data_IF_395254496771
#
_entry.id   IF_395254496771
#
_cell.length_a   1.000
_cell.length_b   1.000
_cell.length_c   1.000
_cell.angle_alpha   90.00
_cell.angle_beta   90.00
_cell.angle_gamma   90.00
#
_symmetry.space_group_name_H-M   'P 1'
#
loop_
_entity.id
_entity.type
_entity.pdbx_description
1 polymer ?
#
# COMPACT_ATOMS: atom_id res chain seq x y z
N UNK A 1 15.66 -68.12 10.19
CA UNK A 1 17.74 -68.89 10.74
C UNK A 1 17.75 -69.59 9.43
N UNK A 2 18.83 -69.40 8.74
CA UNK A 2 19.75 -70.58 7.28
C UNK A 2 18.71 -69.82 5.78
N UNK A 3 19.47 -68.73 4.70
CA UNK A 3 20.75 -68.98 4.30
C UNK A 3 20.93 -69.82 3.42
N UNK A 4 20.70 -69.79 1.77
CA UNK A 4 21.53 -68.74 1.68
C UNK A 4 22.10 -69.16 0.01
N UNK A 5 22.28 -68.77 -1.31
CA UNK A 5 23.33 -69.77 -2.28
C UNK A 5 22.45 -70.56 -3.37
N UNK A 6 22.60 -70.89 -4.25
CA UNK A 6 23.10 -70.01 -5.35
C UNK A 6 22.35 -70.36 -6.93
N UNK A 7 23.09 -69.69 -7.99
CA UNK A 7 23.21 -70.06 -9.71
C UNK A 7 22.54 -70.98 -9.84
N UNK A 8 22.24 -70.95 -11.47
CA UNK A 8 22.26 -71.67 -12.79
C UNK A 8 20.45 -71.04 -13.46
N UNK A 9 21.00 -71.01 -15.22
CA UNK A 9 21.91 -71.18 -15.80
C UNK A 9 20.69 -70.82 -17.11
N UNK A 10 21.52 -71.11 -18.44
CA UNK A 10 20.92 -70.78 -19.72
C UNK A 10 19.77 -69.90 -20.46
N UNK A 11 20.10 -69.57 -21.47
CA UNK A 11 20.30 -69.98 -22.73
C UNK A 11 20.92 -68.98 -23.64
N UNK A 12 21.88 -69.62 -24.64
CA UNK A 12 22.07 -69.03 -25.92
C UNK A 12 21.75 -69.89 -27.18
N UNK A 13 21.19 -69.04 -28.66
CA UNK A 13 21.06 -69.89 -29.85
C UNK A 13 20.98 -68.31 -30.76
N UNK A 14 22.01 -67.75 -31.55
CA UNK A 14 22.02 -68.84 -33.06
C UNK A 14 21.53 -68.64 -34.23
N UNK A 15 21.48 -67.46 -35.16
CA UNK A 15 22.11 -67.64 -36.04
C UNK A 15 21.10 -68.96 -37.09
N UNK A 16 20.83 -68.62 -38.64
CA UNK A 16 20.89 -67.80 -39.76
C UNK A 16 19.86 -68.40 -40.54
N UNK A 17 19.44 -67.38 -42.07
CA UNK A 17 20.55 -67.85 -42.96
C UNK A 17 19.85 -67.51 -44.21
N UNK A 18 20.54 -67.11 -45.30
CA UNK A 18 20.49 -67.27 -46.58
C UNK A 18 19.45 -66.35 -47.81
N UNK A 19 20.18 -65.79 -48.93
CA UNK A 19 20.93 -65.77 -49.94
C UNK A 19 20.92 -65.00 -51.09
N UNK A 20 21.36 -64.54 -51.84
CA UNK A 20 21.47 -64.13 -53.12
C UNK A 20 20.86 -62.60 -53.38
N UNK A 21 21.34 -61.76 -54.12
CA UNK A 21 21.89 -61.31 -55.50
C UNK A 21 22.54 -60.32 -56.24
N UNK A 22 23.19 -60.48 -57.11
CA UNK A 22 24.06 -59.34 -57.73
C UNK A 22 23.25 -58.25 -58.18
N UNK A 23 23.97 -56.87 -58.41
CA UNK A 23 24.72 -56.41 -59.95
C UNK A 23 24.57 -54.69 -59.36
N UNK A 24 25.20 -54.47 -60.20
CA UNK A 24 26.09 -53.15 -60.54
C UNK A 24 24.86 -51.39 -60.48
N UNK A 25 25.82 -50.43 -59.95
CA UNK A 25 25.66 -49.50 -60.30
C UNK A 25 24.58 -48.64 -59.72
N UNK A 26 25.13 -47.87 -59.09
CA UNK A 26 25.04 -46.36 -59.16
C UNK A 26 25.59 -45.30 -57.76
N UNK A 27 26.24 -44.26 -58.29
CA UNK A 27 26.93 -42.92 -57.94
C UNK A 27 26.40 -42.16 -56.53
N UNK A 28 27.48 -41.88 -55.34
CA UNK A 28 27.47 -40.55 -54.79
C UNK A 28 28.52 -40.76 -53.63
N UNK A 29 29.66 -39.43 -53.49
CA UNK A 29 30.35 -39.70 -52.48
C UNK A 29 29.71 -39.27 -50.91
N UNK A 30 30.22 -39.55 -49.81
CA UNK A 30 30.09 -39.09 -48.60
C UNK A 30 30.53 -38.00 -48.39
N UNK A 31 29.68 -37.31 -47.37
CA UNK A 31 30.50 -35.91 -47.03
C UNK A 31 30.44 -36.38 -45.05
N UNK A 32 31.24 -36.49 -44.76
CA UNK A 32 31.56 -36.46 -43.02
C UNK A 32 31.04 -35.12 -42.27
N UNK A 33 30.17 -35.96 -41.47
CA UNK A 33 29.10 -35.07 -40.25
C UNK A 33 29.76 -34.82 -39.26
N UNK A 34 30.95 -33.78 -38.87
CA UNK A 34 30.96 -34.08 -37.27
C UNK A 34 30.01 -33.57 -36.92
N UNK A 35 29.70 -34.28 -35.47
CA UNK A 35 28.87 -33.50 -34.26
C UNK A 35 29.11 -32.07 -33.81
N UNK A 36 27.99 -31.24 -34.03
CA UNK A 36 28.06 -29.70 -33.66
C UNK A 36 28.26 -29.86 -32.04
N UNK A 37 29.04 -29.83 -31.30
CA UNK A 37 28.99 -29.64 -30.02
C UNK A 37 28.38 -28.18 -29.30
N UNK A 38 27.12 -28.14 -28.82
CA UNK A 38 26.01 -27.52 -28.47
C UNK A 38 26.64 -26.95 -27.26
N UNK A 39 27.39 -26.05 -27.18
CA UNK A 39 28.03 -25.12 -26.03
C UNK A 39 26.60 -24.11 -25.54
N UNK A 40 26.12 -24.94 -25.03
CA UNK A 40 24.71 -24.15 -23.81
C UNK A 40 25.11 -23.61 -22.35
N UNK A 41 26.08 -22.84 -22.46
CA UNK A 41 27.09 -22.09 -21.51
C UNK A 41 26.11 -21.15 -21.28
N UNK A 42 25.53 -21.28 -19.75
CA UNK A 42 25.23 -20.52 -19.42
C UNK A 42 25.23 -18.69 -19.48
N UNK A 43 24.50 -18.00 -20.24
CA UNK A 43 24.50 -16.58 -20.04
C UNK A 43 23.52 -16.27 -19.23
N UNK A 44 23.87 -16.28 -17.59
CA UNK A 44 23.40 -15.80 -17.08
C UNK A 44 23.52 -14.27 -16.92
N UNK A 45 22.86 -12.99 -17.79
CA UNK A 45 23.06 -11.96 -18.03
C UNK A 45 23.84 -11.40 -16.74
N UNK A 46 24.83 -10.86 -17.71
CA UNK A 46 25.33 -9.41 -16.27
C UNK A 46 24.85 -8.49 -15.52
N UNK A 47 23.65 -8.11 -15.85
CA UNK A 47 22.56 -7.78 -15.40
C UNK A 47 22.00 -8.39 -14.10
N UNK A 48 21.60 -9.84 -13.98
CA UNK A 48 21.25 -10.94 -13.16
C UNK A 48 22.70 -10.96 -12.15
N UNK A 49 23.58 -11.08 -12.96
CA UNK A 49 24.40 -10.87 -11.60
C UNK A 49 25.35 -9.69 -10.62
N UNK A 50 25.07 -8.41 -11.81
CA UNK A 50 24.99 -6.99 -10.63
C UNK A 50 23.62 -7.11 -10.05
N UNK A 51 22.71 -7.42 -10.18
CA UNK A 51 21.54 -7.35 -9.58
C UNK A 51 21.42 -8.16 -8.47
N UNK A 52 21.80 -9.44 -8.15
CA UNK A 52 21.90 -10.03 -7.18
C UNK A 52 23.03 -9.50 -6.51
N UNK A 53 24.53 -8.72 -7.10
CA UNK A 53 25.12 -8.55 -5.74
C UNK A 53 24.70 -7.14 -5.21
N UNK A 54 23.39 -6.76 -5.60
CA UNK A 54 23.23 -4.75 -5.70
C UNK A 54 22.17 -5.54 -4.74
N UNK A 55 21.13 -6.43 -4.48
CA UNK A 55 20.47 -7.50 -3.43
C UNK A 55 21.01 -8.08 -2.29
N UNK A 56 21.90 -8.36 -2.44
CA UNK A 56 22.98 -8.68 -1.24
C UNK A 56 23.30 -7.65 -0.30
N UNK A 57 24.14 -6.49 -1.33
CA UNK A 57 24.34 -5.39 -0.51
C UNK A 57 23.30 -4.74 0.27
N UNK A 58 21.81 -4.54 -0.80
CA UNK A 58 20.81 -3.88 0.16
C UNK A 58 20.46 -4.69 0.80
N UNK A 59 20.36 -5.52 0.85
CA UNK A 59 19.79 -6.88 2.40
C UNK A 59 20.95 -6.38 3.41
N UNK A 60 22.07 -6.16 3.61
CA UNK A 60 23.41 -5.94 4.62
C UNK A 60 23.03 -4.75 5.18
N UNK A 61 22.45 -3.57 4.46
CA UNK A 61 21.78 -2.08 4.97
C UNK A 61 20.34 -2.07 5.44
N UNK A 62 19.34 -3.42 5.15
CA UNK A 62 18.28 -3.15 5.06
C UNK A 62 17.47 -4.65 5.65
N UNK A 63 18.19 -5.30 6.02
CA UNK A 63 17.93 -7.07 6.53
C UNK A 63 15.99 -7.64 6.48
N UNK A 64 15.78 -6.64 7.03
CA UNK A 64 14.15 -7.07 7.63
C UNK A 64 13.18 -6.40 6.29
N UNK A 65 13.89 -5.75 5.30
CA UNK A 65 12.92 -4.96 4.41
C UNK A 65 12.43 -5.71 3.30
N UNK A 66 13.45 -6.67 2.43
CA UNK A 66 13.82 -7.59 1.89
C UNK A 66 12.44 -8.84 2.00
N UNK A 67 12.54 -9.55 2.80
CA UNK A 67 11.78 -10.66 3.54
C UNK A 67 10.09 -10.20 3.47
N UNK A 68 9.93 -8.83 4.45
CA UNK A 68 8.59 -8.33 4.38
C UNK A 68 8.18 -7.41 3.28
N UNK A 69 8.88 -6.96 2.06
CA UNK A 69 8.68 -6.94 0.59
C UNK A 69 7.97 -8.30 -0.26
N UNK A 70 8.81 -9.17 -0.11
CA UNK A 70 8.37 -10.23 -0.49
C UNK A 70 7.48 -10.95 -0.28
N UNK A 71 7.07 -11.30 1.15
CA UNK A 71 5.66 -11.22 1.89
C UNK A 71 4.25 -10.74 0.79
N UNK A 72 4.51 -9.10 1.49
CA UNK A 72 3.35 -8.31 1.10
C UNK A 72 3.15 -8.30 -1.19
N UNK A 73 4.37 -8.63 -1.49
CA UNK A 73 3.94 -8.79 -2.75
C UNK A 73 3.20 -10.20 -3.52
N UNK A 74 3.54 -11.11 -2.27
CA UNK A 74 2.64 -12.52 -3.14
C UNK A 74 1.53 -12.31 -2.39
N UNK A 75 0.95 -11.66 -1.25
CA UNK A 75 -0.02 -10.98 -0.40
C UNK A 75 -1.02 -10.57 -1.65
N UNK A 76 -0.46 -9.48 -2.39
CA UNK A 76 -0.97 -8.21 -3.36
C UNK A 76 -1.36 -9.24 -4.42
N UNK A 77 -0.06 -10.04 -4.75
CA UNK A 77 -0.34 -10.60 -6.20
C UNK A 77 -1.51 -11.66 -6.54
N UNK A 78 -1.71 -12.59 -5.09
CA UNK A 78 -2.95 -13.25 -4.70
C UNK A 78 -4.10 -12.99 -4.90
N UNK A 79 -4.51 -12.08 -3.82
CA UNK A 79 -5.47 -11.57 -3.72
C UNK A 79 -5.80 -10.20 -4.46
N UNK A 80 -5.52 -9.25 -5.13
CA UNK A 80 -5.45 -7.71 -5.96
C UNK A 80 -6.69 -8.26 -7.18
N UNK A 81 -6.42 -9.06 -7.46
CA UNK A 81 -7.34 -9.11 -9.21
C UNK A 81 -8.61 -9.82 -8.37
N UNK A 82 -9.11 -10.53 -7.85
CA UNK A 82 -10.06 -11.52 -6.89
C UNK A 82 -11.13 -10.17 -6.16
N UNK A 83 -10.26 -9.21 -5.41
CA UNK A 83 -11.02 -8.21 -4.62
C UNK A 83 -10.80 -6.58 -5.52
N UNK A 84 -10.33 -6.80 -6.65
CA UNK A 84 -10.91 -5.44 -7.38
C UNK A 84 -12.33 -5.88 -8.17
N UNK A 85 -12.67 -7.25 -8.23
CA UNK A 85 -13.84 -7.13 -8.68
C UNK A 85 -15.11 -7.43 -7.70
N UNK A 86 -14.60 -8.56 -6.39
CA UNK A 86 -15.54 -8.58 -5.69
C UNK A 86 -15.49 -7.63 -4.35
N UNK A 87 -14.84 -6.29 -4.00
CA UNK A 87 -14.61 -5.81 -3.15
C UNK A 87 -15.67 -4.66 -3.30
N UNK A 88 -17.08 -4.47 -2.49
CA UNK A 88 -17.85 -3.82 -2.24
C UNK A 88 -17.32 -2.42 -1.48
N UNK A 89 -16.13 -2.04 -1.22
CA UNK A 89 -15.09 -1.03 -0.81
C UNK A 89 -15.45 0.36 -1.45
N UNK A 90 -15.54 0.18 -2.63
CA UNK A 90 -15.76 1.65 -2.79
C UNK A 90 -17.07 2.44 -2.36
N UNK A 91 -17.99 1.39 -1.96
CA UNK A 91 -19.43 1.56 -1.75
C UNK A 91 -19.69 2.78 -0.36
N UNK A 92 -18.91 1.78 0.77
CA UNK A 92 -18.75 2.39 2.25
C UNK A 92 -18.82 3.65 1.87
N UNK A 93 -17.68 4.55 1.85
CA UNK A 93 -17.65 6.07 1.41
C UNK A 93 -19.32 6.77 1.50
N UNK A 94 -20.28 6.19 0.29
CA UNK A 94 -21.04 6.85 -0.11
C UNK A 94 -22.27 6.41 1.10
N UNK A 95 -22.51 5.58 1.66
CA UNK A 95 -23.49 4.54 2.43
C UNK A 95 -22.99 5.32 4.10
N UNK A 96 -21.70 5.73 4.10
CA UNK A 96 -21.68 6.77 5.23
C UNK A 96 -21.52 8.15 4.76
N UNK A 97 -22.17 8.70 3.72
CA UNK A 97 -22.48 9.65 3.29
C UNK A 97 -23.77 10.14 3.66
N UNK A 98 -24.82 9.01 3.02
CA UNK A 98 -26.10 8.74 3.37
C UNK A 98 -26.39 8.53 4.67
N UNK A 99 -25.73 8.04 5.42
CA UNK A 99 -26.03 7.99 7.15
C UNK A 99 -25.97 9.31 7.50
N UNK A 100 -24.63 9.63 7.27
CA UNK A 100 -24.49 11.07 8.04
C UNK A 100 -25.69 12.38 7.97
N UNK A 101 -26.18 12.28 6.63
CA UNK A 101 -27.47 13.14 6.06
C UNK A 101 -28.75 12.71 6.78
N UNK A 102 -28.86 11.44 6.89
CA UNK A 102 -30.18 11.13 7.63
C UNK A 102 -30.12 10.48 8.77
N UNK A 103 -28.81 11.18 10.11
CA UNK A 103 -29.15 10.86 11.43
C UNK A 103 -28.07 11.82 11.73
N UNK A 104 -29.02 12.53 12.82
CA UNK A 104 -28.68 14.08 13.14
C UNK A 104 -27.90 13.88 14.11
N UNK A 105 -27.65 12.62 14.93
CA UNK A 105 -26.36 12.51 15.62
C UNK A 105 -24.98 13.15 15.86
N UNK A 106 -24.87 12.43 14.26
CA UNK A 106 -23.27 13.11 13.81
C UNK A 106 -23.30 14.62 13.90
N UNK A 107 -24.79 15.37 13.61
CA UNK A 107 -24.53 16.72 13.27
C UNK A 107 -23.87 17.67 13.92
N UNK A 108 -23.59 17.46 15.53
CA UNK A 108 -23.32 17.96 16.46
C UNK A 108 -21.62 18.08 16.81
N UNK A 109 -21.09 16.73 16.00
CA UNK A 109 -19.71 16.81 15.88
C UNK A 109 -19.37 16.91 14.54
N UNK A 110 -19.48 17.18 13.63
CA UNK A 110 -19.94 17.74 12.76
C UNK A 110 -19.72 19.19 12.61
N UNK A 111 -20.60 20.07 13.23
CA UNK A 111 -20.58 21.07 12.79
C UNK A 111 -19.41 21.86 13.75
N UNK A 112 -19.30 21.34 15.36
CA UNK A 112 -17.71 21.18 15.93
C UNK A 112 -16.53 21.70 15.20
N UNK A 113 -16.33 20.31 14.34
CA UNK A 113 -15.13 19.82 12.87
C UNK A 113 -15.73 21.03 12.23
N UNK A 114 -16.72 21.54 11.56
CA UNK A 114 -16.46 22.62 10.73
C UNK A 114 -16.42 24.05 10.89
N UNK A 115 -16.49 24.31 12.55
CA UNK A 115 -15.85 25.83 12.76
C UNK A 115 -14.30 25.59 12.88
N UNK A 116 -14.01 24.57 13.18
CA UNK A 116 -12.30 24.23 13.61
C UNK A 116 -11.74 24.52 11.76
N UNK A 117 -12.44 23.70 10.96
CA UNK A 117 -12.02 23.73 9.68
C UNK A 117 -12.16 24.96 9.12
N UNK A 118 -12.74 26.05 9.15
CA UNK A 118 -13.26 27.09 8.49
C UNK A 118 -12.37 28.37 9.65
N UNK A 119 -11.93 27.95 10.09
CA UNK A 119 -10.78 28.69 10.73
C UNK A 119 -9.76 28.42 10.01
N UNK A 120 -8.80 27.12 10.06
CA UNK A 120 -7.65 26.70 9.41
C UNK A 120 -7.92 27.18 7.60
N UNK A 121 -9.32 26.89 7.43
CA UNK A 121 -9.13 27.39 6.08
C UNK A 121 -8.65 28.56 5.40
N UNK A 122 -9.84 29.93 6.21
CA UNK A 122 -8.97 31.09 6.43
C UNK A 122 -8.11 31.45 6.75
N UNK A 123 -7.53 31.32 7.25
CA UNK A 123 -5.83 31.28 7.58
C UNK A 123 -4.71 30.90 6.73
N UNK A 124 -5.31 29.80 6.19
CA UNK A 124 -4.40 28.75 4.84
C UNK A 124 -4.36 29.72 3.56
N UNK A 125 -5.80 30.05 3.39
CA UNK A 125 -6.56 30.91 2.56
C UNK A 125 -5.75 32.17 2.06
N UNK A 126 -6.25 32.72 3.13
CA UNK A 126 -5.02 34.29 2.93
C UNK A 126 -3.86 34.73 3.21
N UNK A 127 -3.02 33.15 4.20
CA UNK A 127 -1.79 33.17 4.02
C UNK A 127 -1.35 32.60 2.32
N UNK A 128 -2.21 32.20 1.68
CA UNK A 128 -1.55 31.87 0.47
C UNK A 128 -1.66 32.70 -0.67
N UNK A 129 -3.05 33.45 -0.33
CA UNK A 129 -3.16 34.74 -1.28
C UNK A 129 -2.24 35.77 -0.93
N UNK A 130 -1.83 36.19 0.14
CA UNK A 130 -0.63 37.90 0.04
C UNK A 130 0.42 36.86 -0.47
N UNK A 131 0.85 35.46 -0.58
CA UNK A 131 2.50 35.42 -0.46
C UNK A 131 2.34 34.64 -2.09
N UNK A 132 1.38 33.95 -2.88
CA UNK A 132 1.50 33.14 -3.66
C UNK A 132 0.69 33.41 -4.84
N UNK A 133 -0.55 33.85 -4.26
CA UNK A 133 -1.54 34.29 -5.64
C UNK A 133 -0.62 35.33 -6.74
N UNK A 134 -0.04 36.75 -5.97
CA UNK A 134 0.18 37.90 -6.93
C UNK A 134 1.60 36.95 -7.80
N UNK A 135 1.84 36.23 -7.29
CA UNK A 135 3.03 35.58 -8.34
C UNK A 135 2.64 34.76 -9.11
N UNK A 136 1.87 34.07 -9.24
CA UNK A 136 0.84 33.24 -9.48
C UNK A 136 0.17 33.96 -11.23
N UNK A 137 -0.30 35.04 -10.82
CA UNK A 137 -1.40 36.14 -11.57
C UNK A 137 -0.37 36.57 -12.38
N UNK A 138 0.78 36.71 -12.09
CA UNK A 138 1.70 37.45 -12.93
C UNK A 138 2.43 36.76 -13.94
N UNK A 139 2.49 35.38 -13.50
CA UNK A 139 2.76 34.35 -14.63
C UNK A 139 2.07 34.25 -15.30
N UNK A 140 0.87 33.65 -14.82
CA UNK A 140 -0.76 33.67 -15.64
C UNK A 140 -1.30 34.14 -16.78
N UNK A 141 -1.49 35.66 -16.46
CA UNK A 141 -1.40 36.74 -17.34
C UNK A 141 -0.43 36.54 -18.21
N UNK A 142 1.22 36.49 -17.86
CA UNK A 142 2.08 36.43 -19.03
C UNK A 142 2.00 35.26 -20.25
N UNK A 143 1.07 33.82 -19.99
CA UNK A 143 0.62 33.11 -20.85
C UNK A 143 -0.54 33.00 -21.45
N UNK A 144 -1.33 32.88 -20.53
CA UNK A 144 -3.16 32.95 -20.80
C UNK A 144 -3.81 34.32 -20.89
N UNK A 145 -2.82 35.19 -20.48
CA UNK A 145 -4.11 36.82 -20.64
C UNK A 145 -5.11 36.58 -19.35
N UNK A 146 -6.14 37.37 -19.77
CA UNK A 146 -6.80 38.13 -18.74
C UNK A 146 -8.00 36.66 -17.96
N UNK A 147 -7.99 35.62 -18.70
CA UNK A 147 -8.55 34.13 -18.26
C UNK A 147 -7.66 33.35 -17.40
N UNK A 148 -5.92 33.72 -17.28
CA UNK A 148 -5.32 33.34 -16.49
C UNK A 148 -5.58 33.91 -15.24
N UNK A 149 -6.47 35.01 -14.59
CA UNK A 149 -6.94 35.53 -13.58
C UNK A 149 -7.64 34.71 -12.74
N UNK A 150 -8.68 34.27 -13.89
CA UNK A 150 -9.51 32.96 -13.06
C UNK A 150 -8.87 31.67 -12.75
N UNK A 151 -8.26 30.99 -13.71
CA UNK A 151 -7.77 30.17 -13.29
C UNK A 151 -6.71 30.10 -12.40
N UNK A 152 -6.42 31.37 -11.87
CA UNK A 152 -5.47 31.14 -10.67
C UNK A 152 -6.18 31.43 -9.32
N UNK A 153 -7.16 31.68 -9.47
CA UNK A 153 -8.20 32.36 -8.00
C UNK A 153 -8.93 30.69 -8.01
N UNK A 154 -9.04 30.12 -9.17
CA UNK A 154 -10.07 28.75 -8.98
C UNK A 154 -8.79 27.89 -8.43
N UNK A 155 -7.64 27.76 -9.24
CA UNK A 155 -6.45 26.93 -8.42
C UNK A 155 -6.13 27.43 -7.14
N UNK A 156 -6.18 28.70 -6.59
CA UNK A 156 -5.64 28.71 -5.22
C UNK A 156 -7.35 28.13 -4.53
N UNK A 157 -8.11 28.14 -4.40
CA UNK A 157 -9.72 27.36 -4.21
C UNK A 157 -9.42 26.06 -3.68
N UNK A 158 -8.72 25.61 -4.78
CA UNK A 158 -8.73 23.91 -4.79
C UNK A 158 -7.25 23.60 -4.23
N UNK A 159 -6.11 24.66 -3.99
CA UNK A 159 -4.94 24.11 -3.49
C UNK A 159 -4.92 24.40 -1.73
N UNK A 160 -5.87 25.49 -1.54
CA UNK A 160 -6.28 26.07 0.01
C UNK A 160 -6.87 24.78 0.37
N UNK A 161 -7.82 24.06 -0.42
CA UNK A 161 -8.88 23.28 0.61
C UNK A 161 -7.86 22.09 0.73
N UNK A 162 -7.26 21.68 -0.35
CA UNK A 162 -6.25 20.13 -0.17
C UNK A 162 -5.51 20.27 0.73
N UNK A 163 -4.79 21.80 1.01
CA UNK A 163 -4.01 21.75 2.45
C UNK A 163 -4.72 22.14 3.94
N UNK A 164 -5.64 22.75 3.63
CA UNK A 164 -6.87 22.91 4.99
C UNK A 164 -7.14 21.37 5.13
N UNK A 165 -7.20 20.42 4.22
CA UNK A 165 -8.15 19.17 5.07
C UNK A 165 -6.72 17.89 5.27
N UNK A 166 -5.63 18.16 4.74
CA UNK A 166 -4.11 17.95 5.16
C UNK A 166 -4.01 18.48 6.40
N UNK A 167 -4.39 19.66 7.04
CA UNK A 167 -3.64 20.41 8.39
C UNK A 167 -4.77 19.79 9.33
N UNK A 168 -5.98 19.86 9.09
CA UNK A 168 -7.32 19.55 9.54
C UNK A 168 -7.35 17.57 10.09
N UNK A 169 -6.79 16.76 9.01
CA UNK A 169 -6.96 15.81 9.08
C UNK A 169 -5.24 15.67 10.35
N UNK A 170 -4.47 16.51 10.45
CA UNK A 170 -3.26 15.80 11.33
C UNK A 170 -3.69 16.48 12.46
N UNK A 171 -4.57 17.37 12.61
CA UNK A 171 -5.04 18.34 14.32
C UNK A 171 -5.83 17.39 14.73
N UNK A 172 -7.19 17.21 13.71
CA UNK A 172 -8.55 17.00 14.85
C UNK A 172 -9.00 15.48 14.13
N UNK A 173 -8.23 14.99 13.13
CA UNK A 173 -8.58 13.80 13.30
C UNK A 173 -8.77 12.58 14.11
N UNK A 174 -7.80 13.33 15.48
CA UNK A 174 -7.23 11.81 15.70
C UNK A 174 -8.62 11.50 17.68
N UNK A 175 -9.32 12.44 17.36
CA UNK A 175 -9.93 12.61 18.78
C UNK A 175 -11.76 12.57 17.98
N UNK A 176 -11.94 13.45 17.17
CA UNK A 176 -13.34 13.99 16.62
C UNK A 176 -13.84 12.42 16.08
N UNK A 177 -13.10 12.37 14.83
CA UNK A 177 -13.33 10.68 14.26
C UNK A 177 -13.48 9.36 14.75
N UNK A 178 -12.34 9.63 16.00
CA UNK A 178 -12.63 8.33 16.70
C UNK A 178 -13.77 8.00 17.40
N UNK A 179 -14.59 9.58 18.38
CA UNK A 179 -15.51 9.28 18.44
C UNK A 179 -16.60 8.89 17.43
N UNK A 180 -16.83 9.76 16.01
CA UNK A 180 -17.84 9.45 15.23
C UNK A 180 -17.74 7.91 14.87
N UNK A 181 -16.38 7.23 14.74
CA UNK A 181 -16.06 6.04 14.29
C UNK A 181 -16.83 5.32 15.51
N UNK A 182 -16.44 5.50 16.87
CA UNK A 182 -17.00 4.81 17.74
C UNK A 182 -18.91 4.67 17.48
N UNK A 183 -19.50 5.81 17.62
CA UNK A 183 -20.89 6.39 17.89
C UNK A 183 -21.18 5.02 16.15
N UNK A 184 -20.72 5.53 15.15
CA UNK A 184 -20.99 4.75 14.07
C UNK A 184 -20.88 2.80 14.45
N UNK A 185 -20.23 2.74 14.98
CA UNK A 185 -19.62 0.76 15.28
C UNK A 185 -21.12 0.47 16.24
N UNK A 186 -21.69 1.72 17.57
CA UNK A 186 -22.63 1.03 18.16
C UNK A 186 -24.27 0.92 17.24
N UNK A 187 -24.39 2.02 16.78
CA UNK A 187 -25.12 2.65 15.53
C UNK A 187 -25.13 0.88 14.87
N UNK A 188 -24.43 0.12 14.38
CA UNK A 188 -24.21 -1.19 13.99
C UNK A 188 -24.06 -2.32 14.43
N UNK A 189 -24.57 -2.23 15.83
CA UNK A 189 -24.87 -3.43 16.90
C UNK A 189 -23.68 -4.33 17.28
N UNK A 190 -22.10 -3.31 16.95
CA UNK A 190 -20.85 -3.98 17.22
C UNK A 190 -20.64 -3.10 18.98
N UNK A 191 -22.01 -3.05 19.08
CA UNK A 191 -21.03 -2.30 20.52
C UNK A 191 -20.65 -3.09 21.55
N UNK A 192 -21.05 -5.03 21.65
CA UNK A 192 -19.83 -5.93 22.01
C UNK A 192 -19.05 -5.63 22.08
N UNK A 193 -18.97 -5.52 20.67
CA UNK A 193 -16.63 -5.38 20.53
C UNK A 193 -16.60 -4.42 20.99
N UNK A 194 -16.88 -3.01 20.91
CA UNK A 194 -16.57 -1.86 21.85
C UNK A 194 -16.09 -2.40 23.20
N UNK A 195 -17.04 -2.60 24.18
CA UNK A 195 -16.80 -2.92 25.00
C UNK A 195 -16.13 -4.16 25.77
N UNK A 196 -16.01 -5.27 25.04
CA UNK A 196 -14.83 -6.25 24.70
C UNK A 196 -13.36 -5.12 25.07
N UNK A 197 -13.24 -4.22 23.89
CA UNK A 197 -11.52 -3.81 24.14
C UNK A 197 -11.95 -2.51 25.50
N UNK A 198 -13.03 -1.90 25.58
CA UNK A 198 -12.95 -1.39 26.44
C UNK A 198 -12.20 -2.09 28.19
N UNK A 199 -12.95 -3.18 28.18
CA UNK A 199 -12.55 -4.15 28.96
C UNK A 199 -11.47 -4.50 29.19
N UNK A 200 -10.89 -4.86 27.88
CA UNK A 200 -9.16 -5.27 27.93
C UNK A 200 -8.36 -3.71 28.47
N UNK A 201 -7.37 -4.03 29.21
CA UNK A 201 -6.27 -3.11 29.82
C UNK A 201 -5.46 -2.31 28.20
N UNK A 202 -5.69 -1.23 27.94
CA UNK A 202 -5.13 -0.89 26.66
C UNK A 202 -3.95 -1.10 26.24
N UNK A 203 -3.65 -1.58 24.83
CA UNK A 203 -2.57 -2.08 24.54
C UNK A 203 -1.75 -1.22 24.85
N UNK A 204 -0.53 -1.82 25.88
CA UNK A 204 0.34 -1.26 26.62
C UNK A 204 1.23 -0.50 25.59
N UNK A 205 1.58 0.61 25.30
CA UNK A 205 2.68 0.97 24.50
C UNK A 205 3.48 -0.36 24.86
N UNK A 206 4.66 -1.01 23.69
CA UNK A 206 5.02 -2.10 23.88
C UNK A 206 6.06 -1.78 25.11
N UNK A 207 5.93 -2.63 25.93
CA UNK A 207 6.44 -2.41 27.24
C UNK A 207 8.20 -2.83 26.64
N UNK A 208 8.68 -1.89 26.34
CA UNK A 208 10.61 -1.95 26.37
C UNK A 208 11.10 -3.79 27.26
N UNK A 209 10.63 -4.37 27.12
CA UNK A 209 12.00 -5.26 27.90
C UNK A 209 13.11 -4.82 28.40
N UNK A 210 12.98 -3.97 29.39
CA UNK A 210 14.29 -3.10 30.25
C UNK A 210 14.07 -4.91 31.68
N UNK A 211 14.32 -5.93 31.04
CA UNK A 211 14.87 -7.35 31.61
C UNK A 211 15.44 -8.60 30.77
N UNK A 212 16.55 -7.75 30.07
CA UNK A 212 17.28 -9.01 29.36
C UNK A 212 18.89 -8.53 30.16
N UNK A 213 19.69 -9.17 31.37
CA UNK A 213 20.71 -9.14 31.68
C UNK A 213 21.32 -8.32 31.24
N UNK A 214 22.02 -7.17 31.55
CA UNK A 214 23.18 -6.02 31.29
C UNK A 214 24.64 -6.41 30.60
N UNK A 215 24.62 -7.98 30.80
CA UNK A 215 25.92 -8.51 30.29
C UNK A 215 25.84 -9.38 28.90
N UNK A 216 24.95 -9.20 28.13
CA UNK A 216 25.27 -8.99 26.45
C UNK A 216 25.17 -8.11 26.03
N UNK A 217 25.17 -7.21 26.95
CA UNK A 217 25.67 -5.93 26.15
C UNK A 217 26.76 -4.91 25.82
N UNK A 218 27.93 -6.16 25.78
CA UNK A 218 28.94 -5.86 25.69
C UNK A 218 29.33 -6.77 24.80
N UNK A 219 30.19 -6.56 23.43
CA UNK A 219 30.95 -5.78 22.63
C UNK A 219 31.04 -5.35 21.30
N UNK A 220 29.64 -5.53 20.97
CA UNK A 220 29.45 -5.25 18.90
C UNK A 220 28.75 -3.93 19.36
N UNK A 221 27.88 -3.20 19.84
CA UNK A 221 26.51 -1.79 19.89
C UNK A 221 27.37 -0.61 19.76
N UNK A 222 28.97 -0.18 19.87
CA UNK A 222 29.02 1.25 19.69
C UNK A 222 29.77 1.49 18.63
N UNK A 223 29.76 0.83 17.67
CA UNK A 223 30.38 1.49 16.37
C UNK A 223 30.04 1.00 15.11
N UNK A 224 28.85 0.28 15.21
CA UNK A 224 27.76 -0.07 13.96
C UNK A 224 26.85 0.44 14.22
N UNK A 225 26.03 1.13 15.36
CA UNK A 225 24.69 1.34 15.43
C UNK A 225 24.21 2.78 14.55
N UNK A 226 25.23 3.83 15.00
CA UNK A 226 25.26 5.11 13.90
C UNK A 226 25.30 5.09 12.25
N UNK A 227 26.25 4.09 11.88
CA UNK A 227 26.43 4.47 11.17
C UNK A 227 25.43 3.83 9.81
N UNK A 228 24.77 2.61 10.35
CA UNK A 228 24.03 2.05 9.45
C UNK A 228 22.37 2.69 9.91
N UNK A 229 22.50 3.76 10.61
CA UNK A 229 20.99 4.69 11.01
C UNK A 229 20.96 5.55 10.04
N UNK A 230 22.29 6.68 10.08
CA UNK A 230 22.31 7.84 9.19
C UNK A 230 21.91 7.40 7.82
N UNK A 231 22.64 6.55 7.23
CA UNK A 231 22.33 6.23 5.43
C UNK A 231 20.81 5.65 5.23
N UNK A 232 19.78 4.81 6.02
CA UNK A 232 19.35 4.39 6.19
C UNK A 232 17.86 5.55 6.60
N UNK A 233 17.87 6.45 7.20
CA UNK A 233 17.21 7.85 7.58
C UNK A 233 17.20 8.72 6.09
N UNK A 234 18.40 8.80 5.59
CA UNK A 234 18.60 9.70 4.48
C UNK A 234 17.76 8.97 3.53
N UNK A 235 18.04 7.70 3.03
CA UNK A 235 17.30 7.17 2.41
C UNK A 235 15.94 7.31 2.35
N UNK A 236 15.69 6.43 3.38
CA UNK A 236 14.29 7.06 3.59
C UNK A 236 13.55 8.79 3.67
N UNK A 237 14.23 9.41 3.81
CA UNK A 237 13.68 10.92 3.81
C UNK A 237 14.23 11.35 2.53
N UNK A 238 14.71 10.90 1.46
CA UNK A 238 14.80 11.08 -0.15
C UNK A 238 13.83 10.44 -0.67
N UNK A 239 13.54 9.11 -0.64
CA UNK A 239 12.30 8.62 -1.05
C UNK A 239 11.03 9.61 -0.78
N UNK A 240 11.03 10.03 0.73
CA UNK A 240 9.45 10.88 1.01
C UNK A 240 9.59 12.33 0.32
N UNK A 241 10.51 12.54 0.47
CA UNK A 241 10.61 13.64 -0.26
C UNK A 241 11.04 13.95 -2.35
N UNK A 242 11.28 13.13 -2.56
CA UNK A 242 11.12 12.39 -3.97
C UNK A 242 9.77 12.13 -4.06
N UNK A 243 8.65 11.35 -3.44
CA UNK A 243 7.88 10.95 -3.88
C UNK A 243 6.34 12.04 -3.31
N UNK A 244 7.18 12.99 -2.79
CA UNK A 244 6.12 14.30 -2.60
C UNK A 244 6.24 15.23 -3.55
N UNK A 245 8.10 15.36 -4.11
CA UNK A 245 8.02 16.45 -4.95
C UNK A 245 7.35 15.68 -6.64
N UNK A 246 7.68 14.60 -6.85
CA UNK A 246 6.65 13.57 -7.62
C UNK A 246 4.82 14.14 -7.89
N UNK A 247 4.76 13.85 -6.72
CA UNK A 247 3.10 14.35 -6.75
C UNK A 247 2.70 15.85 -6.73
N UNK A 248 3.43 16.22 -6.16
CA UNK A 248 3.91 17.94 -6.45
C UNK A 248 3.60 18.45 -7.74
N UNK A 249 4.71 17.76 -8.70
CA UNK A 249 4.77 17.65 -10.13
C UNK A 249 3.75 17.54 -11.19
N UNK A 250 3.16 16.27 -10.60
CA UNK A 250 1.90 15.94 -11.11
C UNK A 250 0.42 16.85 -10.61
N UNK A 251 0.96 17.27 -9.53
CA UNK A 251 -0.16 18.47 -9.18
C UNK A 251 0.13 20.03 -10.22
N UNK A 252 1.20 20.04 -11.01
CA UNK A 252 1.43 21.22 -11.67
C UNK A 252 0.56 21.44 -12.73
N UNK A 253 -0.02 20.03 -13.49
CA UNK A 253 -0.96 20.41 -14.57
C UNK A 253 -2.38 21.06 -13.91
N UNK A 254 -3.13 21.89 -14.15
CA UNK A 254 -4.17 22.77 -13.55
C UNK A 254 -4.84 21.80 -13.80
N UNK A 255 -6.12 21.52 -12.92
CA UNK A 255 -7.68 20.55 -12.51
C UNK A 255 -7.43 19.75 -12.22
N UNK A 256 -6.69 18.73 -13.56
CA UNK A 256 -6.40 17.11 -13.38
C UNK A 256 -5.59 17.13 -12.41
N UNK A 257 -4.21 17.83 -12.56
CA UNK A 257 -3.28 17.24 -11.61
C UNK A 257 -3.17 16.85 -10.12
N UNK A 258 -3.91 18.10 -9.24
CA UNK A 258 -4.73 17.99 -7.82
C UNK A 258 -5.90 16.69 -7.67
N UNK A 259 -6.06 16.61 -8.65
CA UNK A 259 -7.52 15.38 -8.60
C UNK A 259 -6.59 13.87 -9.09
N UNK A 260 -5.73 13.88 -9.62
CA UNK A 260 -4.77 12.62 -9.64
C UNK A 260 -3.98 12.17 -8.33
N UNK A 261 -3.02 13.31 -8.27
CA UNK A 261 -2.41 13.24 -6.87
C UNK A 261 -3.17 12.76 -5.91
N UNK A 262 -4.23 13.25 -5.60
CA UNK A 262 -5.39 13.28 -4.91
C UNK A 262 -5.83 11.36 -4.66
N UNK A 263 -6.43 11.17 -5.91
CA UNK A 263 -6.14 9.65 -6.27
C UNK A 263 -5.04 8.63 -6.22
N UNK A 264 -3.86 9.05 -6.31
CA UNK A 264 -2.82 8.14 -6.15
C UNK A 264 -2.30 7.96 -4.54
N UNK A 265 -3.12 8.88 -3.56
CA UNK A 265 -2.95 8.99 -2.34
C UNK A 265 -3.91 7.77 -1.37
N UNK A 266 -4.50 7.13 -2.03
CA UNK A 266 -6.18 6.24 -1.97
C UNK A 266 -5.75 5.42 -0.72
N UNK A 267 -4.95 4.56 -1.10
CA UNK A 267 -4.94 3.57 -0.11
C UNK A 267 -3.71 4.15 0.94
N UNK A 268 -3.24 5.06 1.40
CA UNK A 268 -2.75 5.66 2.49
C UNK A 268 -4.20 6.30 3.13
N UNK A 269 -4.74 7.19 2.36
CA UNK A 269 -6.06 7.61 3.09
C UNK A 269 -7.37 6.70 3.80
N UNK A 270 -7.54 5.62 2.85
CA UNK A 270 -8.11 4.75 3.64
C UNK A 270 -7.44 3.86 5.05
N UNK A 271 -6.11 3.79 4.31
CA UNK A 271 -4.96 3.13 5.95
C UNK A 271 -5.65 4.09 6.97
N UNK A 272 -5.32 5.56 6.81
CA UNK A 272 -5.75 7.03 8.03
C UNK A 272 -7.83 6.37 8.21
N UNK A 273 -8.43 6.41 7.63
CA UNK A 273 -9.60 5.94 7.99
C UNK A 273 -10.02 4.71 9.02
N UNK A 274 -9.27 3.44 8.90
CA UNK A 274 -9.27 2.72 9.72
C UNK A 274 -8.23 2.57 10.59
N UNK A 275 -7.73 3.99 10.61
CA UNK A 275 -6.42 3.90 11.77
C UNK A 275 -7.65 3.17 13.59
N UNK A 276 -8.42 2.99 13.47
CA UNK A 276 -9.53 2.94 14.40
C UNK A 276 -9.74 2.03 14.81
N UNK A 277 -9.98 0.96 13.65
CA UNK A 277 -10.24 -0.20 13.43
C UNK A 277 -8.64 -1.15 13.88
N UNK A 278 -7.82 -0.66 13.48
CA UNK A 278 -6.00 -1.69 14.69
C UNK A 278 -6.21 -1.39 15.20
N UNK A 279 -6.55 0.08 15.52
CA UNK A 279 -5.92 0.17 17.56
C UNK A 279 -7.16 -0.77 18.26
N UNK A 280 -8.70 -0.41 17.91
CA UNK A 280 -9.60 -1.49 18.11
C UNK A 280 -9.54 -3.17 18.50
N UNK A 281 -8.62 -3.59 17.61
CA UNK A 281 -8.33 -4.89 16.97
C UNK A 281 -7.21 -4.96 17.55
N UNK A 282 -6.43 -4.18 18.03
CA UNK A 282 -4.65 -4.46 18.68
C UNK A 282 -3.66 -4.84 17.87
N UNK A 283 -3.56 -4.15 16.49
CA UNK A 283 -2.68 -4.65 15.52
C UNK A 283 -1.65 -3.65 15.84
N UNK A 284 -0.28 -4.56 15.40
CA UNK A 284 1.11 -3.85 15.98
C UNK A 284 0.75 -3.04 14.69
N UNK A 285 1.81 -2.29 14.61
CA UNK A 285 2.40 -1.42 13.30
C UNK A 285 2.38 -2.22 11.92
N UNK A 286 3.11 -3.31 11.89
CA UNK A 286 3.05 -4.28 11.22
C UNK A 286 1.86 -4.97 10.67
N UNK A 287 1.69 -5.46 11.55
CA UNK A 287 0.29 -6.24 11.21
C UNK A 287 -0.96 -5.04 10.70
N UNK A 288 -1.17 -4.29 10.89
CA UNK A 288 -2.05 -3.07 9.94
C UNK A 288 -1.39 -2.95 9.17
N UNK A 289 0.09 -2.82 8.56
CA UNK A 289 0.25 -2.90 7.13
C UNK A 289 0.45 -4.46 6.58
N UNK A 290 0.14 -5.30 6.77
CA UNK A 290 0.32 -6.59 6.47
C UNK A 290 -1.48 -6.75 5.90
N UNK A 291 -2.42 -6.31 6.43
CA UNK A 291 -3.57 -6.42 6.28
C UNK A 291 -3.54 -5.38 5.16
N UNK A 292 -3.40 -4.11 5.44
CA UNK A 292 -3.27 -3.27 4.05
C UNK A 292 -3.09 -3.95 2.34
N UNK A 293 -1.93 -4.56 2.94
CA UNK A 293 -1.47 -5.30 1.70
C UNK A 293 -2.14 -6.39 1.35
N UNK A 294 -2.48 -6.87 2.32
CA UNK A 294 -3.70 -8.71 2.48
C UNK A 294 -4.41 -7.89 1.23
N UNK A 295 -5.49 -6.67 1.85
CA UNK A 295 -6.56 -6.27 1.10
C UNK A 295 -6.08 -5.01 0.29
N UNK A 296 -5.09 -4.93 -0.76
CA UNK A 296 -5.01 -3.59 -1.16
C UNK A 296 -5.96 -3.15 -2.04
N UNK A 297 -6.57 -3.75 -2.79
CA UNK A 297 -7.50 -3.08 -3.82
C UNK A 297 -8.43 -2.52 -3.11
N UNK A 298 -9.39 -3.53 -2.03
CA UNK A 298 -9.92 -2.61 -1.55
C UNK A 298 -10.03 -1.39 -0.77
N UNK A 299 -8.49 -1.15 -0.39
CA UNK A 299 -8.06 0.14 0.17
C UNK A 299 -7.72 1.60 -1.16
N UNK A 300 -7.89 0.53 -1.69
CA UNK A 300 -7.73 1.52 -3.55
C UNK A 300 -8.80 2.10 -3.49
N UNK A 301 -10.08 1.01 -3.94
CA UNK A 301 -11.49 1.07 -3.56
C UNK A 301 -12.34 2.27 -3.39
N UNK A 302 -12.39 1.90 -1.88
CA UNK A 302 -12.16 2.86 -0.20
C UNK A 302 -11.69 4.07 -0.43
N UNK A 303 -10.20 4.41 -0.73
CA UNK A 303 -9.69 5.29 -0.91
C UNK A 303 -9.65 6.51 -2.04
N UNK A 304 -10.26 5.81 -3.44
CA UNK A 304 -10.45 6.26 -3.97
C UNK A 304 -12.02 7.16 -4.20
N UNK A 305 -13.17 6.50 -3.88
CA UNK A 305 -14.41 6.77 -3.44
C UNK A 305 -14.37 7.81 -2.61
N UNK A 306 -13.87 7.71 -0.95
CA UNK A 306 -13.50 8.68 -0.26
C UNK A 306 -12.94 9.98 -0.74
N UNK A 307 -11.70 10.36 -1.74
CA UNK A 307 -11.16 10.73 -2.22
C UNK A 307 -12.22 11.83 -2.97
N UNK A 308 -12.88 10.87 -3.58
CA UNK A 308 -13.94 11.83 -4.83
C UNK A 308 -14.82 12.91 -3.79
N UNK A 309 -15.45 12.25 -3.09
CA UNK A 309 -16.54 12.59 -2.27
C UNK A 309 -15.74 14.39 -1.36
N UNK A 310 -14.22 13.74 -1.39
CA UNK A 310 -13.30 15.06 -0.28
C UNK A 310 -13.20 16.31 -1.45
N UNK A 311 -13.32 15.67 -3.27
CA UNK A 311 -12.53 16.93 -4.04
C UNK A 311 -13.72 17.79 -3.45
N UNK A 312 -14.68 17.97 -3.20
CA UNK A 312 -15.99 19.15 -3.49
C UNK A 312 -15.63 19.67 -2.38
N UNK A 313 -15.08 21.56 -2.38
CA UNK A 313 -14.83 22.24 -1.68
C UNK A 313 -16.04 22.68 -0.99
N UNK A 314 -15.84 23.13 0.09
CA UNK A 314 -16.55 23.23 1.25
C UNK A 314 -17.43 22.33 2.16
N UNK A 315 -17.39 21.52 1.32
CA UNK A 315 -18.35 19.56 1.86
C UNK A 315 -17.58 18.64 2.04
N UNK A 316 -15.75 19.12 2.22
CA UNK A 316 -15.14 18.32 2.87
C UNK A 316 -15.31 17.81 3.87
N UNK A 317 -15.57 18.81 5.11
CA UNK A 317 -15.90 18.80 6.57
C UNK A 317 -16.61 17.64 6.75
N UNK A 318 -18.01 17.53 5.85
CA UNK A 318 -19.00 16.54 5.61
C UNK A 318 -18.45 14.78 5.48
N UNK A 319 -17.80 14.89 4.38
CA UNK A 319 -17.74 13.92 3.60
C UNK A 319 -16.57 13.56 4.43
N UNK A 320 -15.20 14.11 5.24
CA UNK A 320 -14.33 13.10 6.24
C UNK A 320 -15.07 12.77 7.02
N UNK A 321 -16.24 13.40 7.47
CA UNK A 321 -17.21 12.75 8.93
C UNK A 321 -18.01 11.12 8.28
N UNK A 322 -18.51 11.60 6.82
CA UNK A 322 -18.74 10.55 6.33
C UNK A 322 -17.99 9.61 5.85
N UNK A 323 -17.03 9.79 5.28
CA UNK A 323 -15.93 8.59 5.08
C UNK A 323 -15.57 8.03 6.41
N UNK A 324 -15.41 8.31 7.52
CA UNK A 324 -15.19 8.06 9.14
C UNK A 324 -16.42 6.93 9.57
N UNK A 325 -17.75 7.31 9.32
CA UNK A 325 -18.61 6.78 9.05
C UNK A 325 -18.81 5.58 8.33
N UNK A 326 -18.43 5.62 6.88
CA UNK A 326 -18.07 4.50 6.12
C UNK A 326 -16.99 3.79 6.45
N UNK A 327 -15.83 4.20 6.87
CA UNK A 327 -14.99 3.09 7.07
C UNK A 327 -15.42 2.34 8.40
N UNK A 328 -16.47 2.97 9.73
CA UNK A 328 -17.13 2.06 10.91
C UNK A 328 -17.91 1.29 9.90
N UNK A 329 -18.30 1.53 8.39
CA UNK A 329 -19.20 -0.07 8.13
C UNK A 329 -18.96 -0.68 7.44
N UNK A 330 -17.50 -0.54 7.01
CA UNK A 330 -16.65 -1.33 6.46
C UNK A 330 -16.02 -2.18 7.54
N UNK A 331 -15.68 -1.87 8.42
CA UNK A 331 -15.17 -3.00 9.55
C UNK A 331 -16.49 -3.37 10.37
N UNK A 332 -17.96 -2.83 10.58
CA UNK A 332 -18.72 -3.74 11.12
C UNK A 332 -18.61 -4.71 9.91
N UNK A 333 -18.62 -4.54 8.61
CA UNK A 333 -18.76 -5.96 7.54
C UNK A 333 -17.70 -6.99 7.83
N UNK A 334 -16.29 -6.38 8.37
CA UNK A 334 -15.66 -7.66 8.39
C UNK A 334 -15.59 -8.26 9.39
N UNK A 335 -15.86 -7.49 10.63
CA UNK A 335 -16.15 -8.39 11.74
C UNK A 335 -17.20 -9.26 11.64
N UNK A 336 -18.73 -9.25 11.14
CA UNK A 336 -19.28 -9.77 10.37
C UNK A 336 -19.19 -11.11 9.78
N UNK A 337 -17.94 -10.83 9.08
CA UNK A 337 -17.69 -11.81 7.81
C UNK A 337 -16.31 -12.88 8.74
N UNK A 338 -15.98 -12.14 9.55
CA UNK A 338 -15.12 -13.09 11.01
C UNK A 338 -16.45 -13.94 11.58
N UNK A 339 -17.02 -13.53 12.41
CA UNK A 339 -17.88 -13.99 13.17
C UNK A 339 -18.67 -15.36 12.43
N UNK A 340 -18.74 -15.71 11.07
CA UNK A 340 -19.37 -15.98 10.20
C UNK A 340 -18.21 -17.70 9.93
N UNK A 341 -17.55 -17.16 9.90
CA UNK A 341 -15.98 -18.04 9.72
C UNK A 341 -15.80 -19.39 10.77
N UNK A 342 -16.05 -18.74 11.51
CA UNK A 342 -15.86 -19.44 13.08
C UNK A 342 -17.52 -20.07 12.94
#
# INVERSE_FOLDING_TARGET
MKAGIELISHSQASHATHANSMTLAEKGPQRLKRPFKEHSSSKESNVSRWLKIFIRQFDIWFPETIPTMKVRYELLRKNFIKEIFNSRAFIYPFLGFYEVLTNPVYWKHILLFAVCYALIFVTIAGLFYVTLVPLLVTWAILLLGPLGVILVHIQWILQTNVLTAFVCRTLVLTHITNQIFDISLVLQDQDEFLNEVKVLPKPQKPHRKIDEPDAVRNFNTIKGSRIFKIPRLLFRMFFKVSNFTSLTLLSLIPIVGPILANQLMAPKRTFTYLQRYFLLKGFSKKQAKDFQYEHYASFICFGMSAGLLELIPFFTIVTISSNTVGAAKWCSSLLKGERKKE
#
